data_IF_139222487705
#
_entry.id   IF_139222487705
#
_cell.length_a   1.000
_cell.length_b   1.000
_cell.length_c   1.000
_cell.angle_alpha   90.00
_cell.angle_beta   90.00
_cell.angle_gamma   90.00
#
_symmetry.space_group_name_H-M   'P 1'
#
loop_
_entity.id
_entity.type
_entity.pdbx_description
1 polymer ?
#
# COMPACT_ATOMS: atom_id res chain seq x y z
N UNK A 1 -47.12 -27.98 -2.32
CA UNK A 1 -45.84 -27.57 -1.53
C UNK A 1 -44.99 -27.39 -2.52
N UNK A 2 -43.74 -26.03 -1.93
CA UNK A 2 -42.40 -25.65 -2.29
C UNK A 2 -41.31 -26.92 -2.04
N UNK A 3 -40.56 -27.64 -2.91
CA UNK A 3 -39.72 -28.16 -2.80
C UNK A 3 -38.70 -27.44 -1.87
N UNK A 4 -38.36 -27.39 -0.56
CA UNK A 4 -37.20 -27.31 -0.17
C UNK A 4 -35.70 -27.84 -1.11
N UNK A 5 -35.01 -26.85 -0.98
CA UNK A 5 -33.46 -27.64 -1.66
C UNK A 5 -33.02 -28.34 -0.27
N UNK A 6 -32.18 -28.97 -0.36
CA UNK A 6 -31.66 -30.23 -0.08
C UNK A 6 -30.59 -29.98 1.05
N UNK A 7 -30.15 -28.55 0.43
CA UNK A 7 -28.94 -27.63 1.33
C UNK A 7 -29.72 -27.02 2.48
N UNK A 8 -31.04 -26.83 2.39
CA UNK A 8 -31.75 -26.06 3.44
C UNK A 8 -32.90 -26.64 4.10
N UNK A 9 -32.26 -28.44 3.65
CA UNK A 9 -33.47 -29.26 4.60
C UNK A 9 -32.79 -29.83 5.45
N UNK A 10 -31.29 -29.55 6.26
CA UNK A 10 -30.64 -29.70 7.38
C UNK A 10 -30.64 -30.89 7.60
N UNK A 11 -30.00 -32.16 6.36
CA UNK A 11 -30.08 -33.19 5.76
C UNK A 11 -28.29 -33.55 6.36
N UNK A 12 -28.23 -34.73 7.13
CA UNK A 12 -27.05 -35.72 7.33
C UNK A 12 -26.41 -36.41 6.93
N UNK A 13 -25.63 -36.63 5.81
CA UNK A 13 -24.72 -35.38 5.80
C UNK A 13 -24.98 -34.32 5.20
N UNK A 14 -24.53 -32.99 5.18
CA UNK A 14 -24.93 -31.30 4.89
C UNK A 14 -24.66 -31.66 3.20
N UNK A 15 -25.55 -31.59 2.18
CA UNK A 15 -25.03 -31.63 1.61
C UNK A 15 -24.56 -30.40 0.92
N UNK A 16 -23.16 -30.11 0.02
CA UNK A 16 -22.58 -28.90 -0.39
C UNK A 16 -23.23 -28.05 -0.89
N UNK A 17 -23.02 -26.77 -0.53
CA UNK A 17 -22.99 -25.23 -1.02
C UNK A 17 -22.83 -25.25 -1.94
N UNK A 18 -23.37 -23.74 -3.15
CA UNK A 18 -22.97 -23.63 -3.99
C UNK A 18 -21.50 -22.92 -3.70
N UNK A 19 -21.23 -22.61 -2.12
CA UNK A 19 -20.11 -21.71 -2.06
C UNK A 19 -19.13 -22.62 -1.78
N UNK A 20 -19.49 -23.87 -1.01
CA UNK A 20 -18.42 -25.59 -1.09
C UNK A 20 -17.60 -25.59 -2.67
N UNK A 21 -18.88 -25.71 -3.70
CA UNK A 21 -18.44 -26.10 -4.83
C UNK A 21 -17.24 -24.78 -5.51
N UNK A 22 -17.44 -23.60 -5.20
CA UNK A 22 -16.90 -22.89 -6.13
C UNK A 22 -15.61 -22.43 -5.56
N UNK A 23 -15.13 -22.36 -3.71
CA UNK A 23 -14.32 -23.01 -3.13
C UNK A 23 -12.82 -24.45 -3.84
N UNK A 24 -13.78 -25.25 -4.16
CA UNK A 24 -13.47 -26.28 -4.40
C UNK A 24 -13.16 -26.45 -5.89
N UNK A 25 -13.62 -25.53 -7.11
CA UNK A 25 -13.14 -25.12 -8.26
C UNK A 25 -11.75 -23.94 -7.86
N UNK A 26 -12.05 -23.49 -7.16
CA UNK A 26 -10.87 -22.28 -7.02
C UNK A 26 -9.48 -23.36 -6.53
N UNK A 27 -9.93 -23.95 -5.37
CA UNK A 27 -8.56 -24.45 -4.99
C UNK A 27 -7.83 -25.50 -5.69
N UNK A 28 -8.68 -26.58 -6.76
CA UNK A 28 -7.94 -27.46 -7.74
C UNK A 28 -8.02 -26.49 -8.94
N UNK A 29 -8.46 -25.37 -9.48
CA UNK A 29 -8.51 -24.31 -10.34
C UNK A 29 -8.16 -25.50 -11.93
N UNK A 30 -6.76 -25.16 -12.91
CA UNK A 30 -6.78 -25.73 -13.96
C UNK A 30 -7.66 -26.98 -14.00
N UNK A 31 -7.25 -27.97 -13.51
CA UNK A 31 -7.74 -29.49 -13.09
C UNK A 31 -9.33 -29.70 -13.03
N UNK A 32 -9.83 -28.61 -12.68
CA UNK A 32 -11.37 -28.77 -12.10
C UNK A 32 -12.08 -29.56 -13.07
N UNK A 33 -11.81 -30.02 -14.57
CA UNK A 33 -12.30 -31.00 -15.01
C UNK A 33 -12.09 -32.61 -14.58
N UNK A 34 -11.29 -32.85 -13.55
CA UNK A 34 -10.70 -34.27 -13.74
C UNK A 34 -11.26 -34.44 -11.65
N UNK A 35 -11.56 -33.27 -11.17
CA UNK A 35 -11.70 -33.24 -9.77
C UNK A 35 -13.26 -34.29 -9.14
N UNK A 36 -13.04 -34.76 -8.64
CA UNK A 36 -14.22 -36.03 -7.90
C UNK A 36 -15.28 -35.36 -7.74
N UNK A 37 -14.59 -34.37 -6.52
CA UNK A 37 -16.02 -33.86 -5.23
C UNK A 37 -16.60 -33.34 -6.50
N UNK A 38 -16.37 -32.10 -7.25
CA UNK A 38 -16.85 -30.75 -8.13
C UNK A 38 -17.96 -31.97 -8.90
N UNK A 39 -17.29 -33.18 -9.69
CA UNK A 39 -18.10 -34.05 -10.34
C UNK A 39 -18.87 -34.75 -9.56
N UNK A 40 -19.11 -34.86 -8.73
CA UNK A 40 -20.23 -35.55 -7.49
C UNK A 40 -21.07 -34.43 -7.04
N UNK A 41 -20.88 -33.62 -7.26
CA UNK A 41 -21.99 -32.25 -6.92
C UNK A 41 -22.62 -31.32 -7.19
N UNK A 42 -21.87 -30.88 -8.57
CA UNK A 42 -22.21 -30.37 -9.74
C UNK A 42 -23.17 -31.33 -10.53
N UNK A 43 -24.40 -30.42 -11.12
CA UNK A 43 -24.97 -31.22 -11.87
C UNK A 43 -24.62 -31.08 -13.30
N UNK A 44 -24.72 -32.07 -14.08
CA UNK A 44 -24.53 -32.01 -15.58
C UNK A 44 -24.95 -31.25 -16.82
N UNK A 45 -25.60 -30.03 -15.71
CA UNK A 45 -25.84 -29.40 -16.99
C UNK A 45 -25.09 -27.92 -16.67
N UNK A 46 -24.41 -27.86 -15.35
CA UNK A 46 -23.67 -27.00 -15.07
C UNK A 46 -22.19 -26.91 -15.49
N UNK A 47 -21.59 -28.93 -15.45
CA UNK A 47 -20.64 -29.34 -15.89
C UNK A 47 -20.47 -29.09 -17.65
N UNK A 48 -21.53 -29.05 -18.07
CA UNK A 48 -21.43 -29.02 -19.68
C UNK A 48 -21.63 -27.58 -20.08
N UNK A 49 -22.33 -26.62 -19.39
CA UNK A 49 -22.28 -25.22 -19.75
C UNK A 49 -20.80 -24.57 -19.18
N UNK A 50 -19.99 -25.35 -18.65
CA UNK A 50 -18.61 -25.19 -17.89
C UNK A 50 -17.56 -25.73 -18.66
N UNK A 51 -18.00 -26.75 -19.27
CA UNK A 51 -17.31 -27.08 -20.76
C UNK A 51 -16.95 -26.14 -22.06
N UNK A 52 -18.71 -26.07 -22.33
CA UNK A 52 -18.82 -24.78 -23.58
C UNK A 52 -18.53 -23.86 -23.65
N UNK A 53 -18.04 -23.22 -22.31
CA UNK A 53 -17.64 -21.83 -21.78
C UNK A 53 -16.50 -22.13 -20.72
N UNK A 54 -15.29 -22.41 -20.73
CA UNK A 54 -13.88 -22.52 -19.66
C UNK A 54 -13.78 -21.06 -19.59
N UNK A 55 -14.37 -20.17 -20.26
CA UNK A 55 -13.68 -19.05 -19.51
C UNK A 55 -14.49 -18.92 -18.23
N UNK A 56 -16.10 -19.01 -18.49
CA UNK A 56 -16.60 -18.90 -16.81
C UNK A 56 -15.89 -19.65 -15.93
N UNK A 57 -15.31 -20.92 -15.95
CA UNK A 57 -14.92 -21.27 -14.22
C UNK A 57 -13.43 -20.73 -14.23
N UNK A 58 -12.58 -20.50 -15.39
CA UNK A 58 -11.17 -19.49 -15.39
C UNK A 58 -11.36 -18.34 -14.61
N UNK A 59 -12.75 -18.09 -15.00
CA UNK A 59 -12.49 -16.31 -14.38
C UNK A 59 -13.04 -16.50 -12.61
N UNK A 60 -13.97 -17.45 -12.58
CA UNK A 60 -14.22 -17.93 -11.35
C UNK A 60 -12.83 -18.18 -10.15
N UNK A 61 -11.90 -18.98 -10.65
CA UNK A 61 -10.90 -19.32 -10.36
C UNK A 61 -9.55 -18.40 -10.16
N UNK A 62 -9.88 -17.45 -11.26
CA UNK A 62 -9.27 -16.00 -11.18
C UNK A 62 -9.79 -14.94 -10.11
N UNK A 63 -11.04 -14.87 -10.01
CA UNK A 63 -11.46 -13.81 -8.84
C UNK A 63 -11.18 -14.48 -7.84
N UNK A 64 -11.20 -15.64 -7.44
CA UNK A 64 -10.65 -16.48 -6.13
C UNK A 64 -9.64 -16.39 -5.65
N UNK A 65 -9.02 -16.54 -6.46
CA UNK A 65 -7.08 -17.23 -6.45
C UNK A 65 -6.41 -15.31 -6.53
N UNK A 66 -7.35 -14.68 -6.56
CA UNK A 66 -6.57 -13.03 -6.60
C UNK A 66 -6.94 -12.85 -5.43
N UNK A 67 -5.08 -12.52 -4.93
CA UNK A 67 -5.27 -12.63 -3.44
C UNK A 67 -5.90 -11.30 -2.48
N UNK A 68 -6.57 -10.67 -3.73
CA UNK A 68 -6.65 -9.66 -2.95
C UNK A 68 -8.54 -9.33 -3.21
N UNK A 69 -9.14 -10.31 -3.69
CA UNK A 69 -10.40 -10.13 -3.76
C UNK A 69 -11.22 -11.53 -2.85
N UNK A 70 -10.90 -12.02 -2.45
CA UNK A 70 -11.32 -13.21 -1.44
C UNK A 70 -11.22 -12.81 -0.22
N UNK A 71 -12.51 -13.41 0.76
CA UNK A 71 -12.73 -12.89 2.12
C UNK A 71 -11.79 -12.69 3.26
N UNK A 72 -9.96 -12.89 2.51
CA UNK A 72 -8.80 -13.10 3.14
C UNK A 72 -8.10 -11.79 2.14
N UNK A 73 -8.97 -10.85 1.87
CA UNK A 73 -8.87 -9.85 1.08
C UNK A 73 -8.29 -8.98 1.63
N UNK A 74 -7.34 -8.72 3.18
CA UNK A 74 -6.45 -8.09 3.30
C UNK A 74 -5.40 -8.31 3.00
N UNK A 75 -5.02 -7.25 2.22
CA UNK A 75 -2.81 -7.06 2.18
C UNK A 75 -2.52 -8.40 3.39
N UNK A 76 -2.92 -7.91 4.57
CA UNK A 76 -2.08 -9.05 5.52
C UNK A 76 -3.50 -9.62 6.59
N UNK A 77 -3.77 -10.70 6.63
CA UNK A 77 -4.37 -11.02 8.33
C UNK A 77 -4.18 -10.85 9.31
N UNK A 78 -2.96 -9.88 9.44
CA UNK A 78 -2.63 -9.22 10.52
C UNK A 78 -2.66 -7.77 10.39
N UNK A 79 -3.56 -7.18 9.97
CA UNK A 79 -3.29 -5.56 9.90
C UNK A 79 -4.53 -5.08 10.96
N UNK A 80 -4.16 -4.34 11.71
CA UNK A 80 -5.44 -3.71 12.86
C UNK A 80 -5.87 -2.52 12.11
N UNK A 81 -6.90 -2.70 11.48
CA UNK A 81 -7.86 -2.13 10.79
C UNK A 81 -8.51 -1.26 11.60
N UNK A 82 -8.41 -0.81 12.99
CA UNK A 82 -9.33 0.09 13.36
C UNK A 82 -8.33 1.08 13.37
N UNK A 83 -6.75 0.85 14.04
CA UNK A 83 -5.49 1.68 14.24
C UNK A 83 -5.45 2.44 12.43
N UNK A 84 -5.48 1.80 11.30
CA UNK A 84 -5.07 1.81 10.16
C UNK A 84 -6.48 2.68 9.67
N UNK A 85 -7.88 2.52 9.95
CA UNK A 85 -8.78 3.37 9.83
C UNK A 85 -8.76 4.37 10.28
N UNK A 86 -8.42 4.87 11.25
CA UNK A 86 -8.24 6.24 12.35
C UNK A 86 -7.20 6.85 11.07
N UNK A 87 -6.42 5.88 11.11
CA UNK A 87 -5.14 7.22 10.30
C UNK A 87 -5.89 7.51 8.88
N UNK A 88 -6.85 6.78 8.49
CA UNK A 88 -7.07 7.27 6.93
C UNK A 88 -8.78 7.91 7.06
N UNK A 89 -9.48 8.42 8.15
CA UNK A 89 -10.99 8.59 8.26
C UNK A 89 -10.48 9.81 9.22
N UNK A 90 -9.78 10.34 10.25
CA UNK A 90 -9.08 11.37 10.90
C UNK A 90 -9.57 12.54 9.82
N UNK A 91 -10.15 13.52 10.11
CA UNK A 91 -10.23 14.95 9.37
C UNK A 91 -9.04 15.74 9.50
N UNK A 92 -7.73 15.46 10.35
CA UNK A 92 -7.16 16.79 10.41
C UNK A 92 -5.94 16.09 9.11
N UNK A 93 -5.75 15.14 9.64
CA UNK A 93 -4.89 13.41 8.46
C UNK A 93 -5.82 14.34 7.04
N UNK A 94 -6.61 13.58 6.99
CA UNK A 94 -7.71 13.74 5.97
C UNK A 94 -7.33 15.58 5.06
N UNK A 95 -7.31 16.67 5.52
CA UNK A 95 -7.14 17.93 5.46
C UNK A 95 -5.85 18.00 5.00
N UNK A 96 -4.47 18.02 5.64
CA UNK A 96 -3.37 17.71 5.18
C UNK A 96 -3.05 16.84 3.78
N UNK A 97 -4.18 15.34 3.78
CA UNK A 97 -3.55 14.77 2.45
C UNK A 97 -4.41 15.58 1.26
N UNK A 98 -5.31 16.05 1.67
CA UNK A 98 -6.22 16.83 0.25
C UNK A 98 -5.66 18.60 0.12
N UNK A 99 -4.96 19.16 1.23
CA UNK A 99 -4.40 20.34 0.70
C UNK A 99 -3.15 20.40 -0.13
N UNK A 100 -2.79 18.85 -0.01
CA UNK A 100 -1.15 18.27 -0.81
C UNK A 100 -1.73 18.19 -2.39
N UNK A 101 -2.84 18.02 -2.98
CA UNK A 101 -2.92 17.52 -3.89
C UNK A 101 -4.37 18.36 -4.31
N UNK A 102 -4.85 19.08 -4.10
CA UNK A 102 -6.12 19.90 -4.49
C UNK A 102 -6.21 20.75 -5.57
N UNK A 103 -4.90 21.37 -5.73
CA UNK A 103 -4.19 22.58 -6.97
C UNK A 103 -3.91 21.61 -8.05
N UNK A 104 -3.96 20.40 -7.90
CA UNK A 104 -3.48 19.16 -8.83
C UNK A 104 -4.51 18.62 -9.26
N UNK A 105 -5.82 19.06 -8.94
CA UNK A 105 -6.93 17.92 -9.62
C UNK A 105 -7.62 18.85 -11.06
N UNK A 106 -7.77 17.79 -11.63
CA UNK A 106 -9.27 18.14 -12.89
C UNK A 106 -10.18 18.23 -12.43
N UNK A 107 -10.99 18.73 -12.65
CA UNK A 107 -12.73 18.34 -12.19
C UNK A 107 -13.64 17.29 -13.64
N UNK A 108 -14.21 16.94 -13.11
CA UNK A 108 -15.01 15.63 -14.23
C UNK A 108 -14.79 14.23 -13.77
N UNK A 109 -14.56 13.27 -14.11
CA UNK A 109 -14.61 12.29 -13.47
C UNK A 109 -13.02 12.15 -12.52
N UNK A 110 -13.32 11.77 -11.45
CA UNK A 110 -12.23 11.96 -10.31
C UNK A 110 -12.25 10.33 -9.78
N UNK A 111 -11.43 9.31 -9.57
CA UNK A 111 -10.81 8.38 -9.30
C UNK A 111 -9.84 8.37 -8.47
N UNK A 112 -10.27 7.74 -7.18
CA UNK A 112 -9.41 7.95 -5.89
C UNK A 112 -9.40 6.27 -5.91
N UNK A 113 -8.35 6.15 -5.94
CA UNK A 113 -7.60 4.57 -6.14
C UNK A 113 -6.85 3.93 -4.84
N UNK A 114 -7.56 2.66 -3.74
CA UNK A 114 -7.52 3.20 -2.75
C UNK A 114 -7.94 3.76 -1.77
N UNK A 115 -9.13 4.05 -2.18
CA UNK A 115 -10.20 5.20 -1.48
C UNK A 115 -10.78 4.72 -0.27
N UNK A 116 -9.93 3.77 0.78
CA UNK A 116 -10.52 3.57 2.11
C UNK A 116 -11.95 3.67 1.95
N UNK A 117 -12.72 4.37 3.43
CA UNK A 117 -13.82 4.76 3.38
C UNK A 117 -14.11 5.89 3.07
N UNK A 118 -13.68 6.42 1.51
CA UNK A 118 -14.16 7.66 0.81
C UNK A 118 -13.97 8.83 1.04
N UNK A 119 -12.76 9.32 2.75
CA UNK A 119 -12.65 10.41 3.55
C UNK A 119 -12.80 11.25 2.51
N UNK A 120 -11.37 11.27 1.93
CA UNK A 120 -10.46 11.69 0.91
C UNK A 120 -11.48 12.11 -0.47
N UNK A 121 -12.58 11.64 -0.79
CA UNK A 121 -13.16 11.99 -1.84
C UNK A 121 -15.05 12.78 -1.16
N UNK A 122 -14.99 12.96 0.19
CA UNK A 122 -15.69 13.86 0.59
C UNK A 122 -15.42 15.29 1.11
N UNK A 123 -13.97 15.38 0.96
CA UNK A 123 -13.36 16.49 0.65
C UNK A 123 -13.23 17.54 -0.57
N UNK A 124 -13.04 16.10 -1.69
CA UNK A 124 -13.29 16.79 -2.92
C UNK A 124 -14.58 16.88 -3.71
N UNK A 125 -15.59 16.60 -3.00
CA UNK A 125 -16.98 16.70 -3.02
C UNK A 125 -16.95 18.13 -2.63
N UNK A 126 -16.67 18.68 -1.71
CA UNK A 126 -16.77 20.05 -1.59
C UNK A 126 -16.65 21.35 -2.12
N UNK A 127 -15.58 20.85 -2.99
CA UNK A 127 -14.77 21.95 -3.69
C UNK A 127 -15.44 21.59 -5.47
N UNK A 128 -15.43 20.54 -5.70
CA UNK A 128 -15.82 19.64 -7.12
C UNK A 128 -17.44 18.65 -6.90
N UNK A 129 -18.13 20.15 -6.85
CA UNK A 129 -19.58 19.13 -6.59
C UNK A 129 -20.17 18.48 -7.87
N UNK A 130 -19.74 18.90 -8.73
CA UNK A 130 -20.24 18.68 -10.18
C UNK A 130 -19.27 17.59 -11.01
N UNK A 131 -17.89 17.00 -10.14
CA UNK A 131 -17.73 15.94 -10.57
C UNK A 131 -18.34 14.46 -10.16
N UNK A 132 -17.97 13.96 -11.37
CA UNK A 132 -18.38 12.49 -10.60
C UNK A 132 -17.31 11.71 -10.03
N UNK A 133 -17.30 11.72 -8.44
CA UNK A 133 -16.48 11.01 -8.02
C UNK A 133 -16.63 9.57 -7.50
N UNK A 134 -15.29 8.56 -7.89
CA UNK A 134 -15.54 7.27 -7.80
C UNK A 134 -14.55 6.97 -6.87
N UNK A 135 -14.85 5.68 -5.54
CA UNK A 135 -14.20 5.27 -5.22
C UNK A 135 -13.58 3.70 -5.67
N UNK A 136 -12.16 3.59 -5.58
CA UNK A 136 -11.75 2.50 -5.63
C UNK A 136 -11.08 1.64 -4.58
N UNK A 137 -11.62 0.54 -4.25
CA UNK A 137 -11.21 -0.14 -3.33
C UNK A 137 -11.27 -1.73 -3.06
N UNK A 138 -10.53 -2.39 -2.60
CA UNK A 138 -10.52 -3.36 -2.36
C UNK A 138 -10.73 -4.95 -1.89
N UNK A 139 -10.51 -4.11 -0.62
CA UNK A 139 -10.84 -4.65 0.90
C UNK A 139 -12.27 -4.55 1.17
N UNK A 140 -13.32 -5.34 1.28
CA UNK A 140 -14.81 -5.65 1.52
C UNK A 140 -15.27 -4.62 2.93
N UNK A 141 -14.14 -4.47 3.87
CA UNK A 141 -14.70 -4.01 4.86
C UNK A 141 -14.37 -2.49 4.86
N UNK A 142 -13.48 -1.77 4.14
CA UNK A 142 -13.43 -0.49 3.61
C UNK A 142 -14.54 -0.15 2.89
N UNK A 143 -14.60 -0.65 1.74
CA UNK A 143 -15.67 -0.98 0.84
C UNK A 143 -17.37 -0.29 1.71
N UNK A 144 -17.15 -1.70 2.89
CA UNK A 144 -18.63 -1.21 3.78
C UNK A 144 -18.85 0.17 4.66
N UNK A 145 -17.82 0.45 4.91
CA UNK A 145 -17.26 2.12 5.15
C UNK A 145 -17.78 3.20 4.85
N UNK A 146 -17.51 2.88 3.34
CA UNK A 146 -17.73 3.44 2.11
C UNK A 146 -19.06 4.28 2.30
N UNK A 147 -19.64 3.09 1.87
CA UNK A 147 -21.10 3.50 2.06
C UNK A 147 -22.01 3.98 2.57
N UNK A 148 -21.43 3.48 4.17
CA UNK A 148 -22.37 4.04 5.39
C UNK A 148 -21.56 5.34 5.08
N UNK A 149 -20.67 6.09 5.14
CA UNK A 149 -20.24 7.69 4.65
C UNK A 149 -21.10 7.82 4.04
N UNK A 150 -21.51 7.27 2.81
CA UNK A 150 -22.18 7.62 1.84
C UNK A 150 -23.71 7.99 2.08
N UNK A 151 -24.42 6.80 3.13
CA UNK A 151 -25.88 6.53 3.45
C UNK A 151 -25.78 7.93 4.34
N UNK A 152 -24.78 8.11 4.89
CA UNK A 152 -24.58 9.46 6.06
C UNK A 152 -24.82 10.80 5.13
N UNK A 153 -24.75 10.86 4.14
CA UNK A 153 -24.90 12.37 3.20
C UNK A 153 -23.59 12.90 3.30
N UNK A 154 -22.36 12.35 3.79
CA UNK A 154 -21.05 12.61 3.78
C UNK A 154 -20.21 13.43 2.18
N UNK A 155 -21.32 12.87 1.28
CA UNK A 155 -20.71 14.20 0.02
C UNK A 155 -21.55 15.01 -0.34
N UNK A 156 -22.55 14.93 0.11
CA UNK A 156 -23.45 16.23 -0.08
C UNK A 156 -24.25 15.83 -0.93
N UNK A 157 -24.69 17.01 -1.83
CA UNK A 157 -25.09 16.84 -3.27
C UNK A 157 -24.53 16.03 -4.24
N UNK A 158 -22.71 15.68 -4.53
CA UNK A 158 -22.28 14.81 -5.66
C UNK A 158 -22.67 13.87 -6.09
N UNK A 159 -22.34 13.47 -6.77
CA UNK A 159 -22.23 12.27 -7.94
C UNK A 159 -21.19 11.35 -7.45
N UNK A 160 -21.26 10.21 -6.17
CA UNK A 160 -20.58 9.17 -5.64
C UNK A 160 -20.78 7.90 -5.44
N UNK A 161 -19.86 6.89 -6.40
CA UNK A 161 -19.78 5.72 -7.06
C UNK A 161 -18.39 5.13 -5.93
N UNK A 162 -18.59 3.86 -5.26
CA UNK A 162 -17.72 2.72 -4.98
C UNK A 162 -17.66 1.93 -5.52
N UNK A 163 -16.44 0.83 -5.94
CA UNK A 163 -16.71 -0.21 -6.66
C UNK A 163 -15.61 -0.80 -5.81
N UNK A 164 -15.81 -2.25 -5.68
CA UNK A 164 -14.73 -3.38 -5.22
C UNK A 164 -13.83 -3.75 -6.63
N UNK A 165 -12.41 -3.76 -6.52
CA UNK A 165 -11.95 -3.46 -7.86
C UNK A 165 -10.22 -3.83 -7.64
N UNK A 166 -9.78 -4.79 -8.09
CA UNK A 166 -8.52 -4.44 -8.22
C UNK A 166 -7.59 -3.72 -9.16
N UNK A 167 -6.91 -3.12 -9.08
CA UNK A 167 -6.36 -1.96 -9.37
C UNK A 167 -5.52 -1.87 -10.65
N UNK A 168 -4.52 -3.11 -10.36
CA UNK A 168 -3.68 -3.97 -11.59
C UNK A 168 -4.44 -4.26 -12.96
N UNK A 169 -5.84 -4.12 -12.91
CA UNK A 169 -6.57 -4.56 -14.09
C UNK A 169 -7.28 -3.02 -14.88
N UNK A 170 -7.79 -3.40 -15.79
CA UNK A 170 -8.70 -2.21 -16.62
C UNK A 170 -9.79 -2.05 -15.87
N UNK A 171 -10.29 -1.45 -15.38
CA UNK A 171 -11.34 -0.72 -14.59
C UNK A 171 -12.29 0.39 -15.59
N UNK A 172 -11.71 1.16 -16.24
CA UNK A 172 -12.28 1.95 -17.24
C UNK A 172 -11.65 2.11 -18.41
N UNK A 173 -12.87 2.57 -19.41
CA UNK A 173 -12.38 2.72 -20.56
C UNK A 173 -11.67 3.57 -21.31
N UNK A 174 -10.66 3.20 -22.20
CA UNK A 174 -9.04 4.42 -22.54
C UNK A 174 -9.67 5.90 -22.61
N UNK A 175 -8.54 7.17 -21.84
CA UNK A 175 -9.35 8.29 -22.04
C UNK A 175 -10.46 9.02 -21.39
N UNK A 176 -10.69 8.34 -20.96
CA UNK A 176 -12.22 8.76 -19.92
C UNK A 176 -12.41 8.94 -18.27
N UNK A 177 -10.85 9.38 -18.10
CA UNK A 177 -10.85 9.59 -16.79
C UNK A 177 -10.09 10.89 -16.55
N UNK A 178 -10.06 12.10 -15.69
CA UNK A 178 -9.99 13.38 -15.74
C UNK A 178 -9.33 13.45 -14.61
N UNK A 179 -9.42 13.02 -13.78
CA UNK A 179 -7.98 12.67 -12.79
C UNK A 179 -8.02 11.56 -11.95
N UNK A 180 -6.70 10.69 -11.74
CA UNK A 180 -6.69 9.35 -10.88
C UNK A 180 -5.86 9.54 -9.73
N UNK A 181 -6.50 9.55 -8.55
CA UNK A 181 -5.59 9.86 -7.21
C UNK A 181 -5.47 8.61 -7.05
N UNK A 182 -3.57 8.47 -6.97
CA UNK A 182 -3.38 7.10 -5.60
C UNK A 182 -3.01 8.11 -4.07
N UNK A 183 -3.18 7.51 -3.17
CA UNK A 183 -2.70 8.41 -2.41
C UNK A 183 -2.51 6.88 -1.33
N UNK A 184 -0.98 6.62 -0.94
CA UNK A 184 -0.56 6.14 -0.01
C UNK A 184 -0.93 4.15 -0.52
N UNK A 185 -0.55 4.23 -2.00
CA UNK A 185 -1.30 2.99 -2.60
C UNK A 185 -0.03 2.21 -3.58
N UNK A 186 1.07 3.08 -3.95
CA UNK A 186 1.63 2.18 -4.99
C UNK A 186 3.25 1.80 -4.47
N UNK A 187 3.57 1.86 -3.27
CA UNK A 187 4.49 1.08 -2.62
C UNK A 187 3.75 -0.30 -1.60
N UNK A 188 2.32 -0.31 -1.87
CA UNK A 188 1.55 -1.67 -1.52
C UNK A 188 1.45 -2.40 -3.00
N UNK A 189 1.46 -1.68 -4.22
CA UNK A 189 1.76 -2.29 -5.37
C UNK A 189 3.15 -2.56 -5.67
N UNK A 190 4.17 -2.13 -5.44
CA UNK A 190 5.19 -2.75 -5.39
C UNK A 190 5.37 -3.84 -4.25
N UNK A 191 5.05 -3.95 -2.72
CA UNK A 191 5.66 -4.57 -2.00
C UNK A 191 4.83 -5.84 -2.36
N UNK A 192 3.71 -5.86 -2.44
CA UNK A 192 2.44 -7.45 -2.80
C UNK A 192 2.61 -7.67 -4.53
N UNK A 193 3.04 -6.71 -5.39
CA UNK A 193 2.86 -7.33 -6.66
C UNK A 193 4.22 -8.07 -6.57
N UNK A 194 4.82 -7.64 -8.18
CA UNK A 194 6.38 -8.22 -8.85
C UNK A 194 7.03 -7.27 -8.73
N UNK A 195 7.29 -6.40 -7.64
CA UNK A 195 8.32 -5.08 -7.94
C UNK A 195 7.99 -3.90 -8.76
N UNK A 196 9.01 -3.20 -9.18
CA UNK A 196 9.22 -2.39 -10.60
C UNK A 196 7.85 -2.59 -11.80
N UNK A 197 7.74 -3.97 -12.26
CA UNK A 197 7.11 -4.23 -12.81
C UNK A 197 5.59 -4.32 -12.84
N UNK A 198 5.49 -4.22 -11.98
CA UNK A 198 3.67 -4.14 -11.11
C UNK A 198 3.29 -2.80 -11.35
N UNK A 199 4.29 -1.48 -10.59
CA UNK A 199 4.25 -0.69 -10.88
C UNK A 199 4.46 0.42 -12.14
N UNK A 200 5.22 -0.39 -13.04
CA UNK A 200 5.05 0.27 -14.67
C UNK A 200 4.27 -0.27 -15.52
N UNK A 201 3.58 -1.94 -15.24
CA UNK A 201 2.31 -1.75 -15.41
C UNK A 201 1.05 -1.07 -15.33
N UNK A 202 0.87 -0.77 -13.91
CA UNK A 202 -0.08 -0.07 -13.64
C UNK A 202 0.05 1.67 -13.95
N UNK A 203 1.63 1.70 -14.20
CA UNK A 203 1.30 3.60 -14.58
C UNK A 203 0.91 3.93 -16.07
N UNK A 204 1.44 2.86 -16.77
CA UNK A 204 0.86 2.66 -18.34
C UNK A 204 -0.39 2.25 -18.77
N UNK A 205 -0.91 1.32 -17.79
CA UNK A 205 -2.38 1.65 -17.73
C UNK A 205 -3.54 3.27 -17.35
N UNK A 206 -2.86 3.55 -16.49
CA UNK A 206 -3.27 4.62 -15.55
C UNK A 206 -3.12 5.78 -17.28
N UNK A 207 -1.80 5.30 -17.98
CA UNK A 207 -1.60 6.50 -18.71
C UNK A 207 -3.17 6.27 -20.10
N UNK A 208 -3.50 5.23 -20.08
CA UNK A 208 -4.67 4.35 -20.84
C UNK A 208 -5.85 5.37 -21.27
N UNK A 209 -6.07 5.15 -19.81
CA UNK A 209 -7.50 5.46 -19.11
C UNK A 209 -7.69 6.91 -18.90
N UNK A 210 -6.60 7.67 -18.58
CA UNK A 210 -6.31 8.86 -18.87
C UNK A 210 -6.53 9.71 -19.75
N UNK A 211 -7.65 10.71 -19.55
CA UNK A 211 -8.11 11.66 -21.21
C UNK A 211 -7.00 12.55 -21.23
N UNK A 212 -6.93 13.45 -23.02
CA UNK A 212 -6.05 14.63 -23.38
C UNK A 212 -6.07 15.43 -22.00
N UNK A 213 -5.43 16.25 -21.20
CA UNK A 213 -5.68 17.20 -20.37
C UNK A 213 -5.68 16.62 -18.71
N UNK A 214 -6.10 15.56 -18.58
CA UNK A 214 -6.18 14.81 -17.28
C UNK A 214 -4.81 14.53 -17.16
N UNK A 215 -4.87 13.91 -15.56
CA UNK A 215 -3.78 14.02 -14.85
C UNK A 215 -3.87 12.68 -13.84
N UNK A 216 -3.05 11.87 -13.90
CA UNK A 216 -2.42 10.89 -12.18
C UNK A 216 -1.99 11.75 -11.63
N UNK A 217 -2.51 12.04 -10.12
CA UNK A 217 -1.52 12.73 -9.40
C UNK A 217 -1.44 11.47 -7.92
N UNK A 218 0.24 11.23 -7.50
CA UNK A 218 0.36 10.04 -6.73
C UNK A 218 0.61 10.74 -5.28
N UNK A 219 -0.14 10.84 -4.23
CA UNK A 219 0.49 10.74 -3.12
C UNK A 219 1.35 9.75 -2.33
N UNK A 220 2.34 9.76 -2.08
CA UNK A 220 3.29 8.44 -1.90
C UNK A 220 4.33 8.70 -0.82
N UNK A 221 5.28 7.89 -0.32
CA UNK A 221 6.68 7.80 0.24
C UNK A 221 7.65 7.30 -0.71
N UNK A 222 8.31 8.11 -0.31
CA UNK A 222 9.73 8.28 -1.55
C UNK A 222 11.69 8.02 -0.93
N UNK A 223 12.15 7.12 -1.59
CA UNK A 223 13.11 6.96 -1.52
C UNK A 223 14.17 8.20 -1.62
N UNK A 224 15.14 8.41 -0.48
CA UNK A 224 15.93 9.37 -0.02
C UNK A 224 17.01 9.66 -1.40
N UNK A 225 16.97 10.86 -2.35
CA UNK A 225 18.38 11.17 -2.99
C UNK A 225 19.65 10.90 -2.72
N UNK A 226 20.18 9.75 -3.71
CA UNK A 226 21.22 9.41 -3.16
C UNK A 226 21.38 7.75 -2.17
N UNK A 227 20.46 7.52 -2.53
CA UNK A 227 19.91 6.46 -1.08
C UNK A 227 20.98 5.25 -1.57
N UNK A 228 22.08 5.24 -2.21
CA UNK A 228 23.21 4.02 -1.44
C UNK A 228 24.30 5.09 -1.14
N UNK A 229 23.84 6.79 -0.52
CA UNK A 229 25.21 7.12 0.06
C UNK A 229 25.46 6.45 1.47
N UNK A 230 26.47 6.05 1.58
CA UNK A 230 27.35 5.84 3.15
C UNK A 230 26.76 7.01 3.77
N UNK A 231 26.11 6.52 5.41
CA UNK A 231 25.54 7.39 6.75
C UNK A 231 25.95 6.90 8.07
N UNK A 232 26.71 8.02 8.47
CA UNK A 232 26.48 7.51 9.97
C UNK A 232 25.24 8.06 10.64
N UNK A 233 24.84 6.85 11.34
CA UNK A 233 23.58 7.17 12.21
C UNK A 233 23.53 7.03 13.62
N UNK A 234 23.70 8.54 14.42
CA UNK A 234 23.42 8.09 15.79
C UNK A 234 22.26 8.00 16.16
N UNK A 235 21.85 6.99 16.74
CA UNK A 235 20.50 6.39 16.98
C UNK A 235 19.98 6.41 19.06
N UNK A 236 19.06 7.02 19.18
CA UNK A 236 19.17 7.45 20.66
C UNK A 236 19.37 5.98 21.55
N UNK A 237 19.96 5.79 21.93
CA UNK A 237 19.97 4.14 23.16
C UNK A 237 19.90 4.60 24.86
N UNK A 238 18.89 5.93 25.38
CA UNK A 238 18.67 6.19 26.16
C UNK A 238 17.30 6.41 26.15
N UNK A 239 16.30 6.05 24.98
CA UNK A 239 14.95 6.54 25.02
C UNK A 239 14.21 5.20 25.21
N UNK A 240 15.26 4.11 25.70
CA UNK A 240 13.82 3.10 25.94
C UNK A 240 15.13 1.93 26.16
N UNK A 241 14.51 0.53 26.28
CA UNK A 241 15.42 -0.52 27.09
C UNK A 241 16.40 -1.23 25.57
N UNK A 242 17.34 -1.87 26.15
CA UNK A 242 18.32 -2.39 24.87
C UNK A 242 18.42 -4.37 25.00
N UNK A 243 17.53 -4.93 26.56
CA UNK A 243 17.89 -6.36 26.47
C UNK A 243 16.49 -6.77 26.24
N UNK A 244 16.73 -8.07 25.70
CA UNK A 244 15.83 -8.94 24.37
C UNK A 244 15.12 -8.44 23.51
N UNK A 245 15.67 -7.34 22.99
CA UNK A 245 15.49 -6.95 21.49
C UNK A 245 14.93 -8.43 20.52
N UNK A 246 15.37 -9.06 20.75
CA UNK A 246 14.78 -10.47 20.23
C UNK A 246 13.52 -11.17 20.17
N UNK A 247 13.24 -10.83 21.44
CA UNK A 247 11.89 -11.76 22.55
C UNK A 247 10.78 -11.63 21.16
N UNK A 248 10.55 -13.27 21.20
CA UNK A 248 9.61 -13.95 20.55
C UNK A 248 7.83 -13.67 21.54
N UNK A 249 7.24 -13.13 20.73
CA UNK A 249 5.76 -12.58 21.57
C UNK A 249 4.56 -13.36 21.21
N UNK A 250 3.83 -13.52 21.51
CA UNK A 250 2.63 -14.25 21.46
C UNK A 250 1.52 -14.33 20.22
N UNK A 251 1.54 -12.96 19.93
CA UNK A 251 0.61 -11.94 19.37
C UNK A 251 1.60 -10.46 19.13
N UNK A 252 0.44 -9.95 17.76
CA UNK A 252 0.69 -8.45 17.54
C UNK A 252 0.66 -7.39 18.71
N UNK A 253 -0.14 -7.59 19.28
CA UNK A 253 0.00 -6.56 20.61
C UNK A 253 0.89 -6.90 21.66
N UNK A 254 1.28 -7.90 21.85
CA UNK A 254 2.68 -8.35 22.72
C UNK A 254 3.75 -8.24 22.13
N UNK A 255 3.86 -7.85 21.00
CA UNK A 255 4.94 -7.48 19.93
C UNK A 255 5.07 -5.76 19.52
N UNK A 256 3.67 -5.49 19.74
CA UNK A 256 3.37 -3.53 19.64
C UNK A 256 4.13 -3.51 21.19
N UNK A 257 3.68 -3.75 22.20
CA UNK A 257 4.08 -3.56 23.47
C UNK A 257 5.66 -3.49 23.75
N UNK A 258 6.09 -4.96 23.65
CA UNK A 258 8.06 -5.17 23.71
C UNK A 258 8.37 -4.01 22.65
N UNK A 259 8.02 -3.87 21.71
CA UNK A 259 8.68 -3.04 20.70
C UNK A 259 8.62 -1.87 21.28
N UNK A 260 7.42 -1.00 21.69
CA UNK A 260 7.41 0.34 22.35
C UNK A 260 8.53 0.36 23.44
N UNK A 261 8.50 -0.67 23.97
CA UNK A 261 9.76 -0.63 25.15
C UNK A 261 11.31 -0.58 24.39
N UNK A 262 11.65 -0.86 23.68
CA UNK A 262 12.68 -0.31 23.05
C UNK A 262 13.29 0.64 22.50
N UNK A 263 14.75 1.15 23.06
CA UNK A 263 15.04 2.20 22.65
C UNK A 263 15.39 2.64 21.29
N UNK A 264 15.52 3.76 20.20
CA UNK A 264 15.62 3.86 19.29
C UNK A 264 16.60 2.97 18.40
N UNK A 265 17.85 2.85 19.11
CA UNK A 265 18.89 1.89 18.66
C UNK A 265 18.41 0.43 18.44
N UNK A 266 17.87 0.02 19.88
CA UNK A 266 17.46 -1.51 19.87
C UNK A 266 16.17 -1.81 18.88
N UNK A 267 15.18 -0.93 18.61
CA UNK A 267 14.81 -1.41 17.58
C UNK A 267 14.87 -0.75 16.25
N UNK A 268 15.96 -0.35 15.86
CA UNK A 268 16.76 -0.73 14.76
C UNK A 268 17.51 -1.97 14.84
N UNK A 269 18.31 -2.45 15.50
CA UNK A 269 18.53 -4.15 15.53
C UNK A 269 17.59 -5.01 15.03
N UNK A 270 16.48 -4.99 16.26
CA UNK A 270 15.10 -5.61 15.36
C UNK A 270 14.42 -5.62 14.14
N UNK A 271 14.38 -4.20 13.67
CA UNK A 271 14.59 -4.00 11.94
C UNK A 271 15.06 -4.56 11.50
N UNK A 272 15.99 -4.46 11.69
CA UNK A 272 17.64 -5.23 10.52
C UNK A 272 17.55 -6.88 10.81
N UNK A 273 16.74 -7.57 11.56
CA UNK A 273 16.28 -8.61 11.37
C UNK A 273 14.86 -9.01 10.48
N UNK A 274 13.88 -8.37 11.36
CA UNK A 274 12.58 -8.36 10.66
C UNK A 274 11.93 -8.00 8.98
N UNK A 275 13.05 -6.74 8.96
CA UNK A 275 12.84 -6.19 7.34
C UNK A 275 13.02 -7.20 6.34
N UNK A 276 11.79 -7.82 5.58
CA UNK A 276 11.37 -8.46 4.58
C UNK A 276 11.91 -9.63 5.19
N UNK A 277 12.15 -10.36 6.52
CA UNK A 277 11.97 -11.37 6.80
C UNK A 277 11.24 -12.59 5.90
N UNK A 278 10.04 -12.43 5.93
CA UNK A 278 9.07 -13.51 5.20
C UNK A 278 9.21 -13.47 3.99
N UNK A 279 9.56 -12.62 2.96
CA UNK A 279 10.34 -12.43 1.69
C UNK A 279 11.38 -13.19 1.36
N UNK A 280 11.95 -13.39 2.52
CA UNK A 280 13.49 -13.95 2.19
C UNK A 280 12.86 -15.41 2.34
N UNK A 281 12.17 -15.64 3.08
CA UNK A 281 11.86 -17.49 4.02
C UNK A 281 10.95 -17.51 2.90
N UNK A 282 10.08 -17.15 2.32
CA UNK A 282 9.36 -17.53 0.89
C UNK A 282 10.31 -17.61 -0.49
N UNK A 283 11.61 -17.21 -0.30
CA UNK A 283 12.24 -17.47 -1.56
C UNK A 283 11.87 -16.57 -2.30
N UNK A 284 11.34 -15.16 -2.31
CA UNK A 284 10.49 -13.97 -2.78
C UNK A 284 12.43 -13.26 -2.87
N UNK A 285 13.19 -13.19 -2.31
CA UNK A 285 14.24 -12.47 -2.09
C UNK A 285 15.30 -13.39 -1.98
N UNK A 286 16.34 -13.03 -2.42
CA UNK A 286 17.90 -13.85 -1.80
C UNK A 286 17.72 -13.96 -0.49
N UNK A 287 18.34 -15.38 0.00
CA UNK A 287 18.15 -15.44 1.57
C UNK A 287 20.11 -14.44 1.69
N UNK A 288 20.52 -14.18 1.36
CA UNK A 288 21.48 -12.91 1.92
C UNK A 288 21.48 -11.53 1.07
N UNK A 289 20.05 -11.40 0.92
CA UNK A 289 19.62 -9.86 0.90
C UNK A 289 19.35 -8.69 2.03
N UNK A 290 19.91 -10.11 3.40
CA UNK A 290 19.48 -9.32 4.54
C UNK A 290 20.29 -7.77 4.51
N UNK A 291 19.58 -6.74 5.00
CA UNK A 291 20.18 -5.37 5.58
C UNK A 291 21.95 -5.81 5.96
N UNK A 292 22.51 -4.80 5.67
CA UNK A 292 23.96 -4.93 5.90
C UNK A 292 24.35 -3.35 6.61
N UNK A 293 25.06 -3.39 8.13
CA UNK A 293 25.33 -2.36 8.68
C UNK A 293 26.73 -2.99 9.75
N UNK A 294 27.38 -1.79 10.14
CA UNK A 294 28.72 -2.07 10.81
C UNK A 294 28.08 -0.88 12.22
N UNK A 295 28.89 -1.32 13.22
CA UNK A 295 29.06 -0.23 14.46
C UNK A 295 30.28 0.29 14.55
N UNK A 296 30.69 1.52 14.59
CA UNK A 296 31.75 2.47 14.69
C UNK A 296 31.71 3.74 15.65
N UNK A 297 32.96 3.35 17.11
CA UNK A 297 32.53 4.07 18.08
C UNK A 297 33.70 5.88 17.53
N UNK A 298 33.11 6.64 17.50
CA UNK A 298 33.87 7.76 17.12
C UNK A 298 33.79 8.64 18.18
N UNK A 299 34.89 9.20 18.24
CA UNK A 299 34.93 9.91 19.86
C UNK A 299 34.35 9.26 20.91
N UNK A 300 33.75 8.18 21.45
CA UNK A 300 33.62 7.63 22.64
C UNK A 300 31.71 7.75 21.92
N UNK A 301 30.90 8.10 20.75
CA UNK A 301 29.70 7.96 20.64
C UNK A 301 29.73 6.90 19.37
N UNK A 302 28.74 6.20 19.75
CA UNK A 302 28.53 4.55 18.67
C UNK A 302 27.33 5.37 17.81
N UNK A 303 28.05 4.51 16.29
CA UNK A 303 27.03 4.81 15.45
C UNK A 303 26.67 3.76 14.60
N UNK A 304 25.78 3.50 13.70
CA UNK A 304 25.02 2.79 12.79
C UNK A 304 25.65 3.05 11.19
N UNK A 305 27.03 2.44 10.75
CA UNK A 305 27.04 2.33 9.24
C UNK A 305 26.63 2.04 8.71
N UNK A 306 25.34 2.40 7.19
CA UNK A 306 24.56 1.63 6.39
C UNK A 306 24.21 2.60 5.31
N UNK A 307 23.63 2.15 4.39
CA UNK A 307 23.35 3.20 3.34
C UNK A 307 21.74 3.81 3.55
N UNK A 308 21.97 5.41 2.68
CA UNK A 308 21.26 6.30 3.61
C UNK A 308 19.88 5.58 3.64
N UNK A 309 19.43 4.88 2.11
CA UNK A 309 18.21 4.05 1.68
C UNK A 309 17.61 3.18 3.09
N UNK A 310 18.50 2.70 3.99
CA UNK A 310 18.38 1.48 5.05
C UNK A 310 17.87 2.16 6.21
N UNK A 311 18.88 3.46 6.30
CA UNK A 311 18.03 4.51 7.27
C UNK A 311 16.30 5.05 7.23
N UNK A 312 16.41 5.18 5.89
CA UNK A 312 15.10 5.86 5.68
C UNK A 312 13.73 5.11 5.78
N UNK A 313 14.39 3.38 5.46
CA UNK A 313 13.03 2.81 5.79
C UNK A 313 12.83 2.22 6.98
N UNK A 314 14.34 2.40 8.06
CA UNK A 314 14.34 2.02 9.26
C UNK A 314 12.91 3.60 10.10
N UNK A 315 13.49 4.83 9.74
CA UNK A 315 12.68 5.88 10.24
C UNK A 315 11.32 5.94 9.81
N UNK A 316 10.69 5.61 8.16
CA UNK A 316 9.20 5.19 7.82
C UNK A 316 8.45 4.52 8.82
N UNK A 317 9.42 3.32 9.42
CA UNK A 317 8.59 2.01 9.85
C UNK A 317 8.68 2.19 11.30
N UNK A 318 9.76 2.66 12.05
CA UNK A 318 9.94 2.63 13.51
C UNK A 318 8.81 2.68 14.53
N UNK A 319 8.08 3.73 14.13
CA UNK A 319 6.63 3.82 15.01
C UNK A 319 5.20 3.22 14.59
N UNK A 320 5.37 2.91 14.01
CA UNK A 320 4.27 1.76 13.45
C UNK A 320 4.36 0.36 13.85
N UNK A 321 4.30 0.44 15.15
CA UNK A 321 4.55 -0.88 16.22
C UNK A 321 3.16 -1.52 16.22
N UNK A 322 1.93 -1.31 16.26
CA UNK A 322 0.94 -2.16 16.08
C UNK A 322 0.79 -3.01 14.71
N UNK A 323 1.27 -2.19 13.74
CA UNK A 323 1.56 -3.02 11.94
C UNK A 323 2.85 -3.37 11.67
N UNK A 324 3.28 -3.72 12.93
CA UNK A 324 5.24 -3.70 12.64
C UNK A 324 5.13 -4.86 11.70
N UNK A 325 4.53 -6.08 11.79
CA UNK A 325 4.61 -6.99 10.69
C UNK A 325 4.57 -6.63 9.01
N UNK A 326 3.22 -6.54 9.18
CA UNK A 326 3.01 -5.36 7.72
C UNK A 326 4.26 -4.53 6.97
N UNK A 327 4.43 -3.89 7.98
CA UNK A 327 5.32 -2.74 8.15
C UNK A 327 6.41 -3.49 6.98
N UNK A 328 6.84 -4.42 8.30
CA UNK A 328 8.07 -5.14 7.53
C UNK A 328 8.18 -5.80 6.39
N UNK A 329 7.62 -6.22 5.62
CA UNK A 329 6.80 -6.83 4.48
C UNK A 329 7.39 -5.53 3.75
N UNK A 330 6.52 -4.69 3.63
CA UNK A 330 6.62 -3.20 2.54
C UNK A 330 8.23 -2.08 2.58
N UNK A 331 8.17 -2.37 1.27
CA UNK A 331 9.35 -1.05 0.92
C UNK A 331 8.95 0.12 0.43
N UNK A 332 8.95 1.07 1.26
CA UNK A 332 8.83 2.53 0.95
C UNK A 332 9.69 3.61 0.13
N UNK A 333 11.31 3.26 -0.44
CA UNK A 333 12.17 3.35 -0.32
C UNK A 333 12.77 3.03 -1.63
N UNK A 334 12.13 2.43 -2.55
CA UNK A 334 12.51 1.75 -3.62
C UNK A 334 12.66 2.69 -4.79
N UNK A 335 12.17 3.32 -4.70
CA UNK A 335 12.60 4.92 -5.97
C UNK A 335 12.65 6.19 -5.12
N UNK A 336 14.11 6.83 -5.74
CA UNK A 336 13.80 8.20 -5.29
C UNK A 336 12.83 8.90 -5.99
N UNK A 337 13.29 10.27 -6.23
CA UNK A 337 12.19 11.19 -6.96
C UNK A 337 12.91 11.03 -8.57
N UNK A 338 13.64 10.84 -8.97
CA UNK A 338 13.97 10.91 -10.24
C UNK A 338 13.72 9.48 -10.71
N UNK A 339 13.72 8.71 -10.00
CA UNK A 339 13.01 7.46 -10.77
C UNK A 339 11.68 7.18 -10.88
N UNK A 340 11.13 7.82 -9.75
CA UNK A 340 9.60 8.05 -10.14
C UNK A 340 9.30 8.93 -11.04
N UNK A 341 9.95 10.09 -11.62
CA UNK A 341 9.79 11.01 -12.78
C UNK A 341 9.74 9.99 -14.00
N UNK A 342 11.12 9.22 -13.96
CA UNK A 342 11.60 8.51 -15.04
C UNK A 342 10.18 7.60 -15.18
N UNK A 343 9.89 6.78 -14.23
CA UNK A 343 8.90 5.82 -14.33
C UNK A 343 7.34 6.45 -15.14
N UNK A 344 7.40 7.85 -14.39
CA UNK A 344 5.87 8.08 -15.25
C UNK A 344 6.24 8.84 -16.50
N UNK A 345 7.38 9.12 -16.80
CA UNK A 345 7.61 9.73 -18.20
C UNK A 345 7.20 8.66 -18.97
N UNK A 346 8.32 7.42 -18.97
CA UNK A 346 8.27 6.24 -20.12
C UNK A 346 6.68 5.91 -20.14
N UNK A 347 5.59 5.87 -18.87
CA UNK A 347 4.05 5.52 -19.20
C UNK A 347 3.67 6.57 -20.15
N UNK A 348 4.28 7.58 -20.61
CA UNK A 348 4.27 8.60 -21.24
C UNK A 348 3.56 9.77 -21.08
N UNK A 349 2.94 10.04 -19.69
CA UNK A 349 2.59 11.12 -19.07
C UNK A 349 4.03 12.22 -19.16
N UNK A 350 3.36 13.32 -19.08
CA UNK A 350 4.10 14.60 -18.85
C UNK A 350 4.39 15.10 -17.86
N UNK A 351 5.54 15.04 -16.44
CA UNK A 351 5.60 15.75 -15.42
C UNK A 351 5.54 17.30 -15.74
N UNK A 352 4.08 17.40 -14.19
CA UNK A 352 4.31 18.80 -13.98
C UNK A 352 5.08 19.25 -12.97
N UNK A 353 6.48 20.10 -13.59
CA UNK A 353 6.89 20.55 -12.21
C UNK A 353 7.36 22.17 -12.68
N UNK A 354 7.24 22.91 -11.80
CA UNK A 354 7.39 24.47 -11.72
C UNK A 354 7.99 24.75 -10.88
N UNK A 355 8.94 25.24 -10.33
CA UNK A 355 9.82 25.66 -9.55
C UNK A 355 8.83 27.23 -8.59
N UNK A 356 8.43 28.00 -9.34
CA UNK A 356 7.41 29.18 -9.13
C UNK A 356 6.26 28.73 -8.44
N UNK A 357 5.78 27.90 -9.04
CA UNK A 357 4.80 27.16 -7.70
C UNK A 357 4.68 25.51 -7.36
N UNK A 358 5.44 25.48 -6.49
CA UNK A 358 5.35 24.23 -5.78
C UNK A 358 3.97 23.52 -5.32
N UNK A 359 3.34 24.38 -5.34
CA UNK A 359 1.82 23.46 -5.00
C UNK A 359 1.27 22.73 -6.11
N UNK A 360 0.98 23.71 -7.18
CA UNK A 360 0.84 22.96 -8.43
C UNK A 360 2.01 22.24 -9.59
N UNK A 361 2.78 21.86 -8.02
CA UNK A 361 4.19 20.64 -9.10
C UNK A 361 4.43 19.58 -8.15
N UNK A 362 5.20 19.01 -9.12
CA UNK A 362 5.56 17.42 -8.37
C UNK A 362 6.97 17.63 -7.67
N UNK A 363 7.01 17.38 -6.22
CA UNK A 363 7.61 18.08 -5.60
C UNK A 363 8.27 16.92 -4.47
N UNK A 364 9.05 16.63 -3.52
CA UNK A 364 9.24 16.17 -2.50
C UNK A 364 9.42 17.01 -1.18
N UNK A 365 9.15 16.22 -0.31
CA UNK A 365 9.05 16.80 1.46
C UNK A 365 9.69 15.92 2.03
N UNK A 366 10.29 16.76 3.47
CA UNK A 366 10.41 15.91 4.77
C UNK A 366 9.00 16.51 5.55
N UNK A 367 8.20 15.60 5.53
CA UNK A 367 7.17 15.91 6.89
C UNK A 367 7.22 16.61 8.29
N UNK A 368 7.33 17.84 8.27
CA UNK A 368 7.89 18.45 9.64
C UNK A 368 7.60 18.31 10.68
N UNK A 369 6.01 17.12 11.00
CA UNK A 369 5.44 17.14 12.12
C UNK A 369 6.26 15.75 12.11
N UNK A 370 6.56 14.60 11.35
CA UNK A 370 7.51 13.25 11.46
C UNK A 370 8.55 13.68 12.57
N UNK A 371 9.32 14.54 11.25
CA UNK A 371 10.82 15.54 12.39
C UNK A 371 10.43 15.72 13.61
N UNK A 372 9.86 16.73 13.89
CA UNK A 372 9.67 17.02 15.24
C UNK A 372 9.22 16.34 16.39
N UNK A 373 8.39 15.36 15.83
CA UNK A 373 7.54 14.02 16.98
C UNK A 373 8.43 12.77 17.05
N UNK A 374 8.93 12.83 16.04
CA UNK A 374 9.56 11.51 15.34
C UNK A 374 11.11 10.87 15.49
N UNK A 375 11.68 12.43 15.00
CA UNK A 375 13.25 11.93 14.16
C UNK A 375 13.93 12.63 15.46
N UNK A 376 13.64 14.03 15.83
CA UNK A 376 14.50 14.90 16.74
C UNK A 376 14.29 14.79 17.89
N UNK A 377 15.62 14.53 18.50
CA UNK A 377 16.35 13.96 19.93
C UNK A 377 16.77 12.18 20.02
N UNK A 378 15.95 11.90 18.76
CA UNK A 378 15.98 10.07 18.53
C UNK A 378 16.89 9.85 17.71
N UNK A 379 17.05 10.40 16.62
CA UNK A 379 18.01 9.99 15.27
C UNK A 379 18.91 11.49 15.32
N UNK A 380 20.44 11.06 14.94
CA UNK A 380 21.02 12.11 14.11
C UNK A 380 21.80 11.55 12.78
N UNK A 381 21.60 12.06 11.72
CA UNK A 381 22.84 11.49 10.21
C UNK A 381 24.02 11.97 10.10
N UNK A 382 24.64 11.55 9.93
CA UNK A 382 26.18 12.51 8.58
C UNK A 382 26.50 11.62 7.94
N UNK A 383 27.23 12.07 7.02
CA UNK A 383 28.13 11.62 6.16
C UNK A 383 29.92 11.81 6.32
N UNK A 384 30.80 11.08 6.31
CA UNK A 384 32.26 11.15 6.43
C UNK A 384 32.30 12.45 5.33
N UNK A 385 33.41 13.59 5.30
CA UNK A 385 33.82 14.38 4.17
C UNK A 385 34.81 13.39 3.75
N UNK A 386 35.93 13.70 3.19
CA UNK A 386 36.87 13.98 2.57
C UNK A 386 38.36 13.93 3.23
N UNK A 387 38.18 14.14 4.75
CA UNK A 387 38.96 14.46 5.51
C UNK A 387 38.86 13.75 6.82
N UNK A 388 38.10 13.17 6.47
CA UNK A 388 37.41 11.74 7.58
C UNK A 388 36.25 12.00 8.93
N UNK A 389 35.93 13.59 8.81
CA UNK A 389 35.49 14.58 9.71
C UNK A 389 33.57 14.07 9.13
N UNK A 390 32.77 13.71 10.62
CA UNK A 390 31.45 13.85 10.54
C UNK A 390 30.70 14.90 9.99
N UNK A 391 30.12 15.36 8.93
CA UNK A 391 29.23 16.70 8.70
C UNK A 391 27.77 16.24 8.45
N UNK A 392 26.99 16.56 9.27
CA UNK A 392 25.62 17.07 9.68
C UNK A 392 25.22 16.86 8.17
N UNK A 393 23.86 15.57 7.97
CA UNK A 393 23.11 15.40 6.93
C UNK A 393 21.36 15.58 7.52
N UNK A 394 21.07 16.33 6.65
CA UNK A 394 19.59 16.62 6.96
C UNK A 394 18.86 15.31 6.98
N UNK A 395 17.42 15.39 7.59
CA UNK A 395 16.83 13.86 7.28
C UNK A 395 16.01 13.56 6.05
N UNK A 396 15.76 12.67 5.52
CA UNK A 396 15.99 12.44 4.25
C UNK A 396 14.06 12.76 4.11
N UNK A 397 13.90 12.84 2.73
CA UNK A 397 12.28 13.22 2.18
C UNK A 397 11.46 11.90 2.49
N UNK A 398 10.20 12.30 2.96
CA UNK A 398 9.06 11.11 3.67
C UNK A 398 7.98 11.12 2.47
N UNK A 399 7.90 12.19 1.85
CA UNK A 399 6.57 11.95 1.26
C UNK A 399 7.22 12.69 -0.59
N UNK A 400 6.18 11.90 -1.31
CA UNK A 400 6.38 12.65 -2.50
C UNK A 400 4.83 12.66 -3.34
N UNK A 401 4.78 14.04 -3.69
CA UNK A 401 3.64 14.71 -4.76
C UNK A 401 3.95 14.48 -5.94
N UNK A 402 3.58 13.25 -7.46
CA UNK A 402 3.97 13.62 -7.77
C UNK A 402 2.49 13.50 -8.96
N UNK A 403 2.95 14.21 -10.14
CA UNK A 403 1.61 14.73 -11.14
C UNK A 403 2.30 14.87 -12.53
N UNK A 404 1.29 13.86 -13.01
CA UNK A 404 1.85 13.48 -14.59
C UNK A 404 0.05 13.80 -15.36
N UNK A 405 0.77 14.62 -16.30
CA UNK A 405 -0.93 14.87 -16.92
C UNK A 405 -0.74 14.62 -18.45
N UNK A 406 -1.40 14.24 -19.18
CA UNK A 406 -1.39 13.62 -20.84
C UNK A 406 -1.75 14.48 -21.25
N UNK A 407 -0.84 14.41 -22.58
CA UNK A 407 -0.80 16.12 -23.12
C UNK A 407 -1.29 15.76 -24.42
#
# INVERSE_FOLDING_TARGET
>A
GFSILPAEAGESPKPATPNDLIKRLAEVGDSWQTDSYLRQNLSAAALDLWQDFPDVPRRVIRLWRDPLLNDAGSLTDERDYAAYAYGMSNQEIIAVKYNDIKELLRPGKIVDEGCADGALLAAIARDMPDSDLIGIEITGEFMARARERQRAGGFGGSYVHFHQRNITQPIFAEQTVDTTICNSTIHELFSYGAGETTVHAYLALKYAQTRKGGRLVIRDVVGPTGKGQEVYAWLNRADGIEDDIFRSCADGAALAEHLGGLSTYARFKRFGRDFQAELRQAGQLPADSQLTFREELIDGEPYIVTNLQTIAEYLSKKDYLANWQSEMFESFTFWEFDEWKAALTAAGFHVLENPNDPEQSSRVYCNPWIVANRYEGKVRLYRRDARGALQPLPFPETNIILVGERR
#
